data_IF_582038444215
#
_entry.id   IF_582038444215
#
_cell.length_a   1.000
_cell.length_b   1.000
_cell.length_c   1.000
_cell.angle_alpha   90.00
_cell.angle_beta   90.00
_cell.angle_gamma   90.00
#
_symmetry.space_group_name_H-M   'P 1'
#
loop_
_entity.id
_entity.type
_entity.pdbx_description
1 polymer ?
#
# COMPACT_ATOMS: atom_id res chain seq x y z
N UNK A 1 19.70 -3.46 -9.89
CA UNK A 1 18.42 -3.14 -10.60
C UNK A 1 17.60 -2.53 -9.79
N UNK A 2 16.95 -1.31 -10.25
CA UNK A 2 16.02 -0.23 -9.59
C UNK A 2 15.00 -1.07 -10.02
N UNK A 3 14.04 -1.94 -8.54
CA UNK A 3 12.90 -2.01 -8.55
C UNK A 3 11.97 -0.89 -8.97
N UNK A 4 11.01 -0.97 -10.14
CA UNK A 4 10.13 -0.42 -10.57
C UNK A 4 9.03 -0.25 -10.14
N UNK A 5 8.67 0.81 -9.47
CA UNK A 5 8.26 1.60 -8.19
C UNK A 5 6.31 1.47 -9.10
N UNK A 6 5.69 1.20 -9.87
CA UNK A 6 4.89 1.20 -10.05
C UNK A 6 4.02 -0.06 -10.45
N UNK A 7 3.83 -1.14 -9.52
CA UNK A 7 3.48 -2.12 -9.67
C UNK A 7 2.18 -1.81 -8.89
N UNK A 8 1.18 -1.75 -9.36
CA UNK A 8 -0.07 -1.36 -9.20
C UNK A 8 -0.32 -1.93 -7.36
N UNK A 9 -0.29 -0.70 -6.71
CA UNK A 9 -0.79 -0.84 -5.29
C UNK A 9 -2.17 -1.79 -5.48
N UNK A 10 -1.86 -2.97 -4.12
CA UNK A 10 -3.08 -3.59 -4.29
C UNK A 10 -4.60 -2.60 -4.06
N UNK A 11 -5.50 -2.44 -4.56
CA UNK A 11 -6.71 -1.55 -3.70
C UNK A 11 -7.14 -2.38 -2.25
N UNK A 12 -7.17 -1.34 -1.47
CA UNK A 12 -7.56 -0.96 0.25
C UNK A 12 -9.00 -2.43 0.14
N UNK A 13 -9.74 -2.47 -0.63
CA UNK A 13 -10.67 -3.39 -0.65
C UNK A 13 -10.27 -4.56 -0.92
N UNK A 14 -9.56 -4.67 -1.85
CA UNK A 14 -9.17 -6.04 -1.75
C UNK A 14 -8.05 -6.79 -0.60
N UNK A 15 -7.09 -6.00 -0.32
CA UNK A 15 -6.34 -6.08 1.31
C UNK A 15 -7.01 -6.73 1.98
N UNK A 16 -8.32 -5.87 2.30
CA UNK A 16 -8.75 -5.95 3.34
C UNK A 16 -9.81 -7.24 3.31
N UNK A 17 -10.25 -7.63 1.76
CA UNK A 17 -11.05 -8.87 1.32
C UNK A 17 -9.97 -10.30 1.88
N UNK A 18 -8.60 -10.28 1.62
CA UNK A 18 -8.26 -11.45 1.45
C UNK A 18 -7.83 -11.36 3.04
N UNK A 19 -7.41 -10.22 3.67
CA UNK A 19 -7.08 -10.41 5.35
C UNK A 19 -8.51 -10.95 5.98
N UNK A 20 -10.13 -11.02 5.87
CA UNK A 20 -11.26 -11.60 5.71
C UNK A 20 -11.44 -12.74 5.84
N UNK A 21 -10.96 -12.99 4.51
CA UNK A 21 -10.96 -14.23 4.04
C UNK A 21 -10.25 -15.51 4.29
N UNK A 22 -9.15 -14.96 4.97
CA UNK A 22 -7.83 -15.74 5.57
C UNK A 22 -8.26 -15.47 7.63
N UNK A 23 -8.81 -14.54 7.85
CA UNK A 23 -8.87 -14.99 9.38
C UNK A 23 -9.96 -15.95 9.67
N UNK A 24 -10.97 -16.19 8.49
CA UNK A 24 -12.24 -16.82 8.78
C UNK A 24 -11.73 -18.24 8.43
N UNK A 25 -10.35 -18.37 8.05
CA UNK A 25 -9.97 -19.77 7.75
C UNK A 25 -8.67 -20.49 8.79
N UNK A 26 -9.00 -18.76 9.51
CA UNK A 26 -7.36 -19.27 10.37
C UNK A 26 -8.14 -19.96 11.89
N UNK A 27 -7.25 -20.69 12.83
CA UNK A 27 -7.32 -21.27 13.74
C UNK A 27 -6.27 -20.84 14.99
N UNK A 28 -6.60 -20.29 16.01
CA UNK A 28 -5.86 -19.87 16.60
C UNK A 28 -5.21 -18.45 16.12
N UNK A 29 -5.07 -17.91 15.29
CA UNK A 29 -4.29 -17.07 14.52
C UNK A 29 -3.13 -17.83 13.85
N UNK A 30 -3.43 -19.10 13.19
CA UNK A 30 -2.36 -19.73 12.53
C UNK A 30 -2.91 -20.33 10.99
N UNK A 31 -2.80 -20.12 10.25
CA UNK A 31 -3.22 -20.73 8.84
C UNK A 31 -3.04 -21.91 8.57
N UNK A 32 -4.49 -22.71 8.20
CA UNK A 32 -4.01 -23.64 7.65
C UNK A 32 -2.86 -24.24 6.30
N UNK A 33 -2.44 -25.27 6.03
CA UNK A 33 -1.33 -25.76 4.74
C UNK A 33 -1.91 -25.52 4.11
N UNK A 34 -1.61 -24.86 2.87
CA UNK A 34 -2.68 -24.29 1.22
C UNK A 34 -3.35 -23.20 1.34
N UNK A 35 -3.94 -22.41 2.77
CA UNK A 35 -4.75 -21.43 2.46
C UNK A 35 -4.49 -20.48 1.89
N UNK A 36 -3.20 -20.07 1.73
CA UNK A 36 -2.59 -18.67 0.70
C UNK A 36 -2.82 -19.10 -0.23
N UNK A 37 -2.38 -20.35 -0.77
CA UNK A 37 -2.35 -21.05 -2.16
C UNK A 37 -4.03 -21.23 -2.81
N UNK A 38 -4.51 -21.38 -2.11
CA UNK A 38 -6.41 -21.16 -2.15
C UNK A 38 -6.67 -19.54 -2.47
N UNK A 39 -6.44 -18.84 -1.34
CA UNK A 39 -6.52 -17.59 -1.54
C UNK A 39 -6.02 -16.90 -2.94
N UNK A 40 -4.65 -17.16 -3.02
CA UNK A 40 -3.98 -17.09 -4.60
C UNK A 40 -4.59 -16.73 -5.61
N UNK A 41 -5.13 -18.35 -5.92
CA UNK A 41 -6.56 -18.85 -7.18
C UNK A 41 -7.21 -18.29 -7.01
N UNK A 42 -8.18 -17.71 -5.59
CA UNK A 42 -9.50 -17.15 -5.91
C UNK A 42 -9.19 -15.51 -5.99
N UNK A 43 -8.58 -15.13 -5.70
CA UNK A 43 -8.35 -13.79 -5.82
C UNK A 43 -7.30 -14.03 -7.46
N UNK A 44 -6.95 -14.23 -8.12
CA UNK A 44 -6.19 -14.20 -9.19
C UNK A 44 -5.02 -13.77 -8.65
N UNK A 45 -4.19 -13.56 -7.63
CA UNK A 45 -2.75 -12.84 -6.91
C UNK A 45 -1.41 -14.15 -7.00
N UNK A 46 -0.40 -13.42 -7.04
CA UNK A 46 0.57 -14.32 -6.69
C UNK A 46 0.54 -14.32 -4.95
N UNK A 47 0.79 -16.10 -4.37
CA UNK A 47 0.99 -16.77 -3.10
C UNK A 47 1.47 -14.90 -2.01
N UNK A 48 2.89 -14.66 -2.62
CA UNK A 48 4.25 -13.93 -1.80
C UNK A 48 2.87 -12.61 -1.80
N UNK A 49 2.02 -12.23 -2.29
CA UNK A 49 0.99 -11.24 -2.42
C UNK A 49 -0.16 -10.96 -1.06
N UNK A 50 -0.52 -12.33 -1.16
CA UNK A 50 -1.50 -13.11 -0.11
C UNK A 50 -0.48 -13.12 1.11
N UNK A 51 0.33 -13.48 1.13
CA UNK A 51 1.23 -13.75 2.27
C UNK A 51 1.62 -12.64 2.82
N UNK A 52 1.95 -10.89 2.02
CA UNK A 52 2.76 -10.00 2.35
C UNK A 52 1.61 -9.33 2.93
N UNK A 53 0.08 -9.53 2.51
CA UNK A 53 -1.50 -8.50 3.06
C UNK A 53 -1.40 -9.62 4.34
N UNK A 54 -1.43 -11.06 4.47
CA UNK A 54 -1.55 -11.83 5.69
C UNK A 54 -0.46 -11.06 7.24
N UNK A 55 0.12 -10.70 7.02
CA UNK A 55 1.51 -10.78 7.49
C UNK A 55 1.50 -8.80 8.39
N UNK A 56 0.51 -8.32 7.19
CA UNK A 56 0.20 -6.46 7.71
C UNK A 56 -0.97 -6.84 8.23
N UNK A 57 -1.90 -7.53 8.75
CA UNK A 57 -3.33 -7.75 9.15
C UNK A 57 -3.20 -6.89 9.91
N UNK A 58 -2.57 -6.82 10.89
CA UNK A 58 -2.66 -6.55 12.59
C UNK A 58 -2.61 -4.40 11.71
N UNK A 59 -1.92 -4.19 11.04
CA UNK A 59 -1.89 -3.13 10.83
C UNK A 59 -2.32 -2.41 9.62
N UNK A 60 -4.37 -1.86 10.14
CA UNK A 60 -4.86 -1.06 9.23
C UNK A 60 -4.62 -0.28 8.32
N UNK A 61 -3.50 0.74 8.92
CA UNK A 61 -2.69 1.90 8.09
C UNK A 61 -1.73 1.38 6.77
N UNK A 62 -1.37 0.26 7.31
CA UNK A 62 -0.97 -0.90 6.08
C UNK A 62 -1.60 -0.79 5.05
N UNK A 63 -2.57 -1.23 5.43
CA UNK A 63 -3.80 -1.88 4.37
C UNK A 63 -4.85 -0.87 3.83
N UNK A 64 -5.14 0.55 4.37
CA UNK A 64 -5.90 1.42 3.88
C UNK A 64 -4.68 2.68 3.71
N UNK A 65 -3.83 2.74 3.55
CA UNK A 65 -2.76 3.86 2.82
C UNK A 65 -2.11 3.03 1.80
N UNK A 66 -3.17 3.87 0.68
CA UNK A 66 -2.51 4.02 -0.25
C UNK A 66 -0.81 4.83 0.18
N UNK A 67 0.57 3.92 -0.35
CA UNK A 67 1.71 4.16 0.31
C UNK A 67 2.10 5.64 -0.40
N UNK A 68 2.04 6.64 0.67
CA UNK A 68 1.95 7.61 0.82
C UNK A 68 3.43 7.93 -0.14
N UNK A 69 3.28 8.67 -1.25
CA UNK A 69 4.61 8.98 -2.31
C UNK A 69 5.48 9.74 -1.19
N UNK A 70 6.50 9.17 -1.10
CA UNK A 70 7.32 9.80 -0.42
C UNK A 70 7.53 11.23 -0.99
N UNK A 71 7.91 12.22 -0.18
CA UNK A 71 7.62 14.11 -0.35
C UNK A 71 8.80 13.86 -1.39
N UNK A 72 8.60 14.48 -2.01
CA UNK A 72 9.59 14.25 -3.52
C UNK A 72 10.59 15.32 -2.97
N UNK A 73 11.63 15.16 -3.18
CA UNK A 73 13.29 15.57 -2.75
C UNK A 73 12.74 17.12 -3.00
N UNK A 74 13.53 17.86 -2.21
CA UNK A 74 13.28 19.24 -2.37
C UNK A 74 14.04 19.74 -3.73
N UNK A 75 12.93 20.13 -4.21
CA UNK A 75 13.04 20.84 -5.56
C UNK A 75 14.15 22.26 -5.60
N UNK A 76 15.29 22.40 -6.17
CA UNK A 76 15.88 23.53 -5.46
C UNK A 76 14.89 24.96 -6.56
N UNK A 77 14.53 25.73 -5.43
CA UNK A 77 13.50 26.99 -5.58
C UNK A 77 14.51 27.27 -6.57
N UNK A 78 14.38 27.83 -8.04
CA UNK A 78 15.18 28.94 -8.87
C UNK A 78 14.57 30.14 -8.81
N UNK A 79 14.67 31.17 -8.49
CA UNK A 79 15.18 32.66 -7.97
C UNK A 79 13.85 33.16 -8.69
N UNK A 80 13.25 33.01 -9.78
CA UNK A 80 11.86 33.22 -10.45
C UNK A 80 10.66 33.14 -10.04
N UNK A 81 10.38 32.54 -8.96
CA UNK A 81 9.25 32.20 -7.98
C UNK A 81 9.00 33.09 -6.63
N UNK A 82 10.27 33.72 -6.28
CA UNK A 82 10.01 34.55 -5.26
C UNK A 82 9.49 35.93 -5.14
N UNK A 83 9.58 36.32 -6.70
CA UNK A 83 8.95 37.63 -7.04
C UNK A 83 7.02 37.53 -7.00
N UNK A 84 6.47 36.51 -7.49
CA UNK A 84 5.45 36.01 -7.30
C UNK A 84 4.54 36.28 -5.96
N UNK A 85 5.50 35.65 -4.88
CA UNK A 85 4.96 35.55 -3.75
C UNK A 85 4.91 36.72 -2.69
N UNK A 86 5.73 37.77 -3.06
CA UNK A 86 5.57 39.14 -2.50
C UNK A 86 4.56 40.27 -2.93
N UNK A 87 3.52 40.03 -4.20
CA UNK A 87 2.48 40.34 -4.88
C UNK A 87 1.22 40.17 -3.89
N UNK A 88 1.22 39.01 -2.95
CA UNK A 88 0.04 38.85 -2.22
C UNK A 88 -0.15 39.04 -0.78
N UNK A 89 0.66 40.39 -0.61
CA UNK A 89 0.47 41.04 0.75
C UNK A 89 -0.12 42.69 0.62
N UNK A 90 -1.53 42.44 1.11
CA UNK A 90 -2.18 43.34 1.07
C UNK A 90 -1.59 44.79 2.27
N UNK A 91 -1.41 45.70 1.92
CA UNK A 91 -0.91 47.06 3.57
C UNK A 91 -1.64 47.21 4.12
#
# INVERSE_FOLDING_TARGET
MPRRQNQHDLSPHVKVAIALYLSQRSVGGYLPRGSIALAAVGFGLQRHTISKVWQQRHNSAAQMGSRQQRPSPPRRLTDDEEVERFRDVPF
#
